data_IF_226660804238
#
_entry.id   IF_226660804238
#
_cell.length_a   1.000
_cell.length_b   1.000
_cell.length_c   1.000
_cell.angle_alpha   90.00
_cell.angle_beta   90.00
_cell.angle_gamma   90.00
#
_symmetry.space_group_name_H-M   'P 1'
#
loop_
_entity.id
_entity.type
_entity.pdbx_description
1 polymer ?
#
# COMPACT_ATOMS: atom_id res chain seq x y z
N UNK A 1 -5.56 0.95 3.41
CA UNK A 1 -4.13 1.88 2.74
C UNK A 1 -2.63 1.26 3.71
N UNK A 2 -1.93 0.55 2.74
CA UNK A 2 -0.74 -0.02 3.19
C UNK A 2 0.99 0.72 3.26
N UNK A 3 1.39 1.35 3.57
CA UNK A 3 2.58 1.89 3.32
C UNK A 3 3.43 0.41 3.11
N UNK A 4 4.72 0.39 2.16
CA UNK A 4 5.41 -1.00 1.84
C UNK A 4 6.86 -0.03 1.57
N UNK A 5 7.82 -0.90 0.96
CA UNK A 5 8.99 -0.50 0.36
C UNK A 5 8.67 -1.63 -0.36
N UNK A 6 9.45 -0.83 -2.09
CA UNK A 6 8.95 -0.68 -3.44
C UNK A 6 8.95 -1.97 -4.05
N UNK A 7 10.01 -2.64 -3.21
CA UNK A 7 11.30 -3.42 -4.55
C UNK A 7 10.73 -5.26 -4.40
N UNK A 8 10.70 -5.79 -3.10
CA UNK A 8 9.98 -6.66 -2.77
C UNK A 8 8.55 -7.30 -2.37
N UNK A 9 8.38 -6.50 -1.10
CA UNK A 9 7.43 -6.94 -0.28
C UNK A 9 6.26 -6.55 -0.85
N UNK A 10 6.07 -5.91 -1.58
CA UNK A 10 5.06 -5.06 -2.74
C UNK A 10 4.33 -6.33 -3.42
N UNK A 11 5.23 -6.93 -4.04
CA UNK A 11 4.70 -7.98 -4.89
C UNK A 11 4.21 -9.29 -4.29
N UNK A 12 5.11 -9.98 -3.68
CA UNK A 12 4.32 -11.25 -2.41
C UNK A 12 3.43 -10.42 -1.78
N UNK A 13 2.77 -9.34 -1.28
CA UNK A 13 1.11 -8.69 -1.37
C UNK A 13 0.73 -8.65 -2.02
N UNK A 14 1.32 -8.76 -3.20
CA UNK A 14 -0.35 -8.07 -4.46
C UNK A 14 -0.82 -9.80 -4.96
N UNK A 15 0.63 -10.83 -4.57
CA UNK A 15 -0.04 -12.08 -4.84
C UNK A 15 -0.47 -12.39 -4.60
N UNK A 16 -0.86 -12.55 -2.56
CA UNK A 16 -1.50 -12.83 -1.41
C UNK A 16 -2.75 -12.16 -2.10
N UNK A 17 -3.30 -10.95 -2.08
CA UNK A 17 -4.46 -10.86 -2.07
C UNK A 17 -5.15 -10.79 -3.23
N UNK A 18 -4.51 -11.20 -4.70
CA UNK A 18 -4.84 -11.80 -5.60
C UNK A 18 -5.76 -13.14 -5.96
N UNK A 19 -4.73 -13.90 -4.71
CA UNK A 19 -5.12 -15.35 -4.69
C UNK A 19 -6.34 -15.15 -4.13
N UNK A 20 -6.45 -14.33 -2.46
CA UNK A 20 -7.85 -14.28 -1.88
C UNK A 20 -8.65 -13.83 -2.62
N UNK A 21 -8.56 -12.65 -3.28
CA UNK A 21 -9.89 -12.39 -4.00
C UNK A 21 -9.89 -13.43 -4.68
N UNK A 22 -9.38 -14.00 -5.73
CA UNK A 22 -9.56 -15.17 -6.92
C UNK A 22 -10.28 -16.32 -6.27
N UNK A 23 -10.32 -16.74 -4.79
CA UNK A 23 -10.60 -17.96 -4.07
C UNK A 23 -11.93 -17.22 -3.59
N UNK A 24 -12.58 -16.05 -3.32
CA UNK A 24 -13.83 -15.03 -2.62
C UNK A 24 -13.23 -15.57 -0.98
N UNK A 25 -12.12 -15.46 -0.84
CA UNK A 25 -11.66 -15.27 0.97
C UNK A 25 -11.78 -13.82 1.41
N UNK A 26 -11.78 -12.54 -0.16
CA UNK A 26 -11.46 -11.57 0.38
C UNK A 26 -12.82 -10.34 -0.50
N UNK A 27 -13.46 -9.23 -0.14
CA UNK A 27 -13.45 -8.93 -1.34
C UNK A 27 -12.88 -8.09 -2.66
N UNK A 28 -13.42 -8.68 -3.82
CA UNK A 28 -12.78 -7.99 -5.05
C UNK A 28 -12.91 -6.66 -4.79
N UNK A 29 -11.40 -5.94 -4.81
CA UNK A 29 -11.10 -4.58 -4.62
C UNK A 29 -10.27 -3.89 -5.63
N UNK A 30 -10.56 -2.46 -6.10
CA UNK A 30 -9.55 -2.04 -6.87
C UNK A 30 -7.81 -2.06 -6.33
N UNK A 31 -6.81 -2.32 -6.08
CA UNK A 31 -5.41 -2.35 -6.10
C UNK A 31 -4.74 -1.30 -6.89
N UNK A 32 -4.32 -0.23 -5.72
CA UNK A 32 -3.66 0.93 -6.57
C UNK A 32 -1.77 0.57 -5.62
N UNK A 33 -0.85 1.08 -6.55
CA UNK A 33 0.35 0.52 -6.10
C UNK A 33 0.77 2.17 -6.73
N UNK A 34 0.74 3.02 -5.32
CA UNK A 34 1.25 4.62 -5.56
C UNK A 34 2.61 4.47 -5.42
N UNK A 35 3.71 3.91 -5.63
CA UNK A 35 5.45 3.96 -6.06
C UNK A 35 6.03 3.92 -7.56
N UNK A 36 6.15 4.75 -7.95
CA UNK A 36 6.82 4.86 -9.25
C UNK A 36 7.76 3.76 -9.04
N UNK A 37 8.93 3.88 -8.13
CA UNK A 37 9.62 2.89 -7.72
C UNK A 37 9.39 1.20 -8.08
N UNK A 38 8.03 1.27 -7.37
CA UNK A 38 7.37 -0.54 -7.78
C UNK A 38 6.83 -0.68 -9.14
N UNK A 39 6.41 0.37 -9.56
CA UNK A 39 5.61 0.32 -11.12
C UNK A 39 7.22 -0.07 -12.12
N UNK A 40 8.36 0.70 -11.84
CA UNK A 40 9.55 -0.08 -12.63
C UNK A 40 9.57 -1.24 -12.17
N UNK A 41 10.19 -1.49 -11.20
CA UNK A 41 10.41 -2.80 -10.47
C UNK A 41 9.66 -3.92 -10.93
N UNK A 42 8.29 -3.62 -11.30
CA UNK A 42 7.26 -4.11 -11.80
C UNK A 42 7.10 -4.60 -13.07
N UNK A 43 7.60 -3.58 -14.28
CA UNK A 43 7.72 -3.99 -15.48
C UNK A 43 8.94 -4.22 -15.77
N UNK A 44 10.22 -4.41 -14.98
CA UNK A 44 11.30 -5.50 -14.66
C UNK A 44 10.94 -6.93 -14.67
N UNK A 45 10.13 -7.02 -13.73
CA UNK A 45 9.76 -8.08 -13.17
C UNK A 45 8.83 -9.19 -14.52
N UNK A 46 8.11 -8.33 -15.46
CA UNK A 46 6.98 -8.85 -15.92
C UNK A 46 8.33 -9.01 -17.46
N UNK A 47 9.17 -8.45 -17.79
CA UNK A 47 10.19 -8.95 -18.82
C UNK A 47 11.07 -9.80 -18.77
N UNK A 48 11.03 -10.47 -17.04
CA UNK A 48 12.29 -11.40 -16.40
C UNK A 48 11.88 -12.69 -15.99
N UNK A 49 10.35 -12.53 -16.32
CA UNK A 49 9.54 -13.25 -15.70
C UNK A 49 10.07 -14.78 -16.58
N UNK A 50 10.08 -15.03 -17.53
CA UNK A 50 10.46 -16.47 -18.00
C UNK A 50 11.19 -17.12 -17.30
N UNK A 51 12.14 -16.78 -16.51
CA UNK A 51 13.55 -17.28 -16.26
C UNK A 51 12.97 -17.71 -14.21
N UNK A 52 12.08 -17.33 -13.54
CA UNK A 52 11.69 -17.93 -12.41
C UNK A 52 10.71 -18.46 -12.04
N UNK A 53 10.54 -19.44 -11.90
CA UNK A 53 9.92 -21.03 -11.32
C UNK A 53 8.40 -20.14 -10.43
N UNK A 54 8.46 -19.60 -9.81
CA UNK A 54 7.32 -18.67 -9.21
C UNK A 54 6.44 -18.16 -9.72
N UNK A 55 6.97 -17.31 -11.15
CA UNK A 55 6.18 -16.61 -11.70
C UNK A 55 4.60 -16.25 -11.86
N UNK A 56 3.89 -17.22 -11.98
CA UNK A 56 2.58 -17.83 -12.69
C UNK A 56 1.74 -17.24 -11.76
N UNK A 57 1.96 -17.11 -10.29
CA UNK A 57 1.15 -16.19 -9.36
C UNK A 57 1.53 -14.51 -9.19
N UNK A 58 2.60 -14.27 -9.79
CA UNK A 58 2.87 -12.84 -9.68
C UNK A 58 1.97 -12.02 -11.27
N UNK A 59 2.66 -13.42 -12.84
CA UNK A 59 2.03 -12.92 -13.55
C UNK A 59 0.61 -12.59 -13.60
N UNK A 60 0.02 -13.50 -13.17
CA UNK A 60 -1.80 -13.33 -12.48
C UNK A 60 -1.63 -12.20 -12.03
N UNK A 61 -1.47 -11.78 -10.73
CA UNK A 61 -1.34 -10.66 -10.04
C UNK A 61 -1.15 -9.71 -10.45
N UNK A 62 -0.08 -9.24 -11.55
CA UNK A 62 0.00 -7.88 -12.50
C UNK A 62 -0.76 -7.88 -13.31
N UNK A 63 -1.38 -8.76 -14.17
CA UNK A 63 -2.28 -8.76 -15.09
C UNK A 63 -3.37 -8.64 -14.83
N UNK A 64 -3.95 -8.07 -13.37
CA UNK A 64 -5.61 -8.60 -12.81
C UNK A 64 -6.04 -7.10 -13.01
N UNK A 65 -7.16 -7.26 -13.46
CA UNK A 65 -8.03 -6.09 -14.10
C UNK A 65 -8.52 -5.25 -12.81
N UNK A 66 -7.87 -5.81 -11.35
CA UNK A 66 -7.76 -5.30 -10.28
C UNK A 66 -6.90 -4.03 -10.05
N UNK A 67 -5.77 -4.43 -10.12
CA UNK A 67 -4.85 -3.96 -10.26
C UNK A 67 -4.15 -2.63 -11.16
N UNK A 68 -4.22 -1.40 -10.59
CA UNK A 68 -3.00 -0.37 -10.96
C UNK A 68 -2.26 0.23 -10.95
N UNK A 69 -1.55 0.87 -11.68
CA UNK A 69 0.09 1.81 -11.00
C UNK A 69 -0.84 3.06 -11.41
N UNK A 70 0.11 3.68 -10.71
CA UNK A 70 0.05 5.50 -11.02
C UNK A 70 1.17 5.98 -11.33
N UNK A 71 1.30 6.71 -12.36
CA UNK A 71 2.75 7.24 -12.92
C UNK A 71 2.69 8.50 -12.42
N UNK A 72 1.16 9.67 -12.30
CA UNK A 72 1.75 10.55 -12.02
C UNK A 72 1.18 11.11 -10.82
N UNK A 73 1.20 12.71 -10.20
CA UNK A 73 0.62 12.80 -9.17
C UNK A 73 -0.75 13.17 -9.28
N UNK A 74 -1.52 13.44 -10.35
CA UNK A 74 -2.96 13.77 -10.63
C UNK A 74 -3.74 12.51 -10.42
N UNK A 75 -3.12 11.79 -10.85
CA UNK A 75 -3.40 9.91 -10.73
C UNK A 75 -3.18 9.86 -8.77
N UNK A 76 -2.23 10.02 -8.20
CA UNK A 76 -2.25 9.90 -7.14
C UNK A 76 -3.16 10.29 -6.36
N UNK A 77 -3.26 11.57 -6.44
CA UNK A 77 -4.38 12.92 -5.79
C UNK A 77 -6.03 12.02 -5.82
N UNK A 78 -5.84 11.44 -7.26
CA UNK A 78 -7.39 11.24 -7.71
C UNK A 78 -7.96 10.14 -6.56
N UNK A 79 -6.82 9.09 -5.94
CA UNK A 79 -6.81 7.91 -5.73
C UNK A 79 -7.74 8.25 -4.24
N UNK A 80 -7.57 9.70 -3.61
CA UNK A 80 -7.86 10.02 -2.37
C UNK A 80 -9.28 10.80 -2.30
N UNK A 81 -9.81 10.76 -3.35
CA UNK A 81 -11.06 11.30 -3.75
C UNK A 81 -12.35 9.77 -4.06
N UNK A 82 -11.48 8.79 -4.12
CA UNK A 82 -12.53 7.68 -4.09
C UNK A 82 -13.29 7.17 -3.20
N UNK A 83 -14.27 6.41 -3.32
CA UNK A 83 -15.19 6.12 -1.93
C UNK A 83 -14.94 4.56 -2.55
N UNK A 84 -15.56 3.88 -1.12
CA UNK A 84 -15.81 2.06 -0.97
C UNK A 84 -14.28 1.67 -0.67
N UNK A 85 -14.66 0.39 -0.66
CA UNK A 85 -13.37 -0.47 -0.61
C UNK A 85 -12.31 -0.73 -1.67
N UNK A 86 -11.07 0.06 -1.56
CA UNK A 86 -9.86 0.07 -2.23
C UNK A 86 -8.60 -0.31 -1.21
N UNK A 87 -7.42 -0.73 -2.04
CA UNK A 87 -6.08 -1.08 -1.74
C UNK A 87 -5.13 0.08 -2.00
N UNK A 88 -4.28 0.37 -1.46
CA UNK A 88 -3.12 1.55 -2.03
C UNK A 88 -2.37 0.85 -1.25
N UNK A 89 -0.60 0.77 -2.33
CA UNK A 89 0.04 0.27 -1.50
C UNK A 89 1.35 1.53 -2.16
N UNK A 90 2.12 2.24 -1.15
CA UNK A 90 2.79 3.83 -1.25
C UNK A 90 4.23 3.13 -0.16
N UNK A 91 4.90 3.85 -1.06
CA UNK A 91 5.85 4.11 -0.33
C UNK A 91 5.92 5.28 0.43
N UNK A 92 6.95 5.50 1.28
CA UNK A 92 7.56 5.11 2.22
C UNK A 92 7.09 3.66 2.65
N UNK A 93 7.44 2.56 3.57
CA UNK A 93 7.32 1.46 3.84
C UNK A 93 6.86 2.40 5.76
N UNK A 94 7.92 3.47 5.91
CA UNK A 94 7.86 3.61 7.49
C UNK A 94 6.97 5.12 8.02
N UNK A 95 6.27 5.68 6.37
CA UNK A 95 5.31 6.96 6.42
C UNK A 95 6.33 7.80 6.85
N UNK A 96 7.41 8.04 6.53
CA UNK A 96 8.15 9.41 6.81
C UNK A 96 8.22 10.21 5.92
N UNK A 97 8.40 9.49 4.11
CA UNK A 97 8.19 10.41 3.22
C UNK A 97 7.46 9.53 2.35
N UNK A 98 7.44 10.69 0.68
CA UNK A 98 6.60 9.87 -0.47
C UNK A 98 5.05 10.40 0.07
N UNK A 99 4.86 9.52 -1.20
CA UNK A 99 2.98 9.63 -1.66
C UNK A 99 2.41 9.39 -0.39
N UNK A 100 2.81 8.17 0.26
CA UNK A 100 2.09 7.48 1.61
C UNK A 100 1.64 8.42 2.38
N UNK A 101 2.43 9.90 2.91
CA UNK A 101 1.70 10.85 3.59
C UNK A 101 0.45 11.46 3.23
N UNK A 102 0.43 11.81 1.68
CA UNK A 102 -0.44 12.32 0.89
C UNK A 102 -2.19 11.37 1.52
N UNK A 103 -1.75 9.79 1.12
CA UNK A 103 -2.74 8.77 1.49
C UNK A 103 -3.11 8.83 2.78
N UNK A 104 -2.08 9.08 4.23
CA UNK A 104 -2.33 9.11 5.00
C UNK A 104 -3.09 10.33 5.48
N UNK A 105 -2.87 11.62 5.44
CA UNK A 105 -3.48 12.72 5.82
C UNK A 105 -4.93 12.36 5.27
N UNK A 106 -5.12 12.10 3.73
CA UNK A 106 -6.35 11.83 3.42
C UNK A 106 -7.72 10.99 4.06
N UNK A 107 -7.05 9.42 5.00
CA UNK A 107 -7.55 8.54 5.36
C UNK A 107 -7.77 8.26 7.04
N UNK A 108 -6.67 9.21 7.27
CA UNK A 108 -6.54 8.39 8.86
C UNK A 108 -7.55 9.55 9.29
N UNK A 109 -8.20 10.12 9.55
CA UNK A 109 -8.96 10.36 10.35
C UNK A 109 -10.63 9.88 9.05
N UNK A 110 -10.76 8.62 9.02
CA UNK A 110 -11.79 8.34 8.43
C UNK A 110 -11.98 6.69 9.43
N UNK A 111 -13.10 6.32 10.22
CA UNK A 111 -13.41 5.55 10.97
C UNK A 111 -13.37 4.38 9.78
N UNK A 112 -13.46 4.07 9.26
CA UNK A 112 -13.31 3.13 8.00
C UNK A 112 -12.35 2.46 7.48
N UNK A 113 -11.48 3.61 7.39
CA UNK A 113 -10.29 3.11 6.96
C UNK A 113 -9.47 2.25 8.02
N UNK A 114 -8.64 1.33 7.17
CA UNK A 114 -7.04 0.52 8.22
C UNK A 114 -6.05 1.05 7.48
N UNK A 115 -5.07 1.50 8.52
CA UNK A 115 -3.42 1.55 7.61
C UNK A 115 -3.00 0.25 8.28
N UNK A 116 -2.54 -0.74 7.44
CA UNK A 116 -1.96 -1.75 7.52
C UNK A 116 -0.31 -1.96 7.56
N UNK A 117 0.35 -1.65 8.43
CA UNK A 117 2.03 -1.71 8.07
C UNK A 117 2.49 -3.36 8.40
N UNK A 118 3.26 -3.09 6.57
CA UNK A 118 3.85 -4.43 5.84
C UNK A 118 5.23 -4.47 6.74
N UNK A 119 5.54 -3.98 8.25
CA UNK A 119 6.68 -4.53 8.51
C UNK A 119 7.70 -3.79 9.30
N UNK A 120 8.70 -3.42 9.77
CA UNK A 120 9.32 -3.39 11.15
C UNK A 120 8.92 -1.80 10.78
N UNK A 121 8.75 -0.76 12.32
CA UNK A 121 8.84 0.68 12.19
C UNK A 121 9.76 1.08 13.19
N UNK A 122 10.51 1.62 12.47
CA UNK A 122 11.88 2.10 13.64
C UNK A 122 11.52 3.20 14.64
N UNK A 123 11.60 3.45 15.83
CA UNK A 123 11.31 4.33 16.76
C UNK A 123 11.44 5.87 16.86
N UNK A 124 10.63 6.69 16.43
CA UNK A 124 10.37 8.33 16.01
C UNK A 124 9.78 8.22 14.34
N UNK A 125 9.82 6.90 13.94
CA UNK A 125 9.17 7.00 12.70
C UNK A 125 7.57 7.17 12.65
N UNK A 126 6.78 8.23 11.85
CA UNK A 126 5.46 7.93 11.34
C UNK A 126 4.27 6.95 11.52
N UNK A 127 5.13 6.08 11.10
CA UNK A 127 4.43 4.61 11.40
C UNK A 127 4.65 3.71 12.53
N UNK A 128 6.10 3.89 13.29
CA UNK A 128 5.95 3.82 15.17
C UNK A 128 4.80 4.29 15.54
N UNK A 129 5.16 6.10 15.43
CA UNK A 129 4.13 6.55 16.40
C UNK A 129 2.15 6.33 15.90
N UNK A 130 2.47 5.89 14.85
CA UNK A 130 0.67 5.15 14.52
C UNK A 130 0.58 4.32 15.40
N UNK A 131 1.55 3.02 15.20
CA UNK A 131 1.35 1.86 15.96
C UNK A 131 1.40 2.21 17.62
N UNK A 132 2.11 2.85 18.01
CA UNK A 132 1.83 3.30 19.22
C UNK A 132 0.69 4.16 19.96
N UNK A 133 -0.96 4.31 19.06
CA UNK A 133 -1.72 4.81 19.59
C UNK A 133 -1.71 6.21 19.27
N UNK A 134 -0.89 6.85 18.83
CA UNK A 134 -1.16 8.24 18.56
C UNK A 134 -2.86 8.56 18.12
N UNK A 135 -3.27 9.81 18.44
CA UNK A 135 -4.63 10.18 18.48
C UNK A 135 -5.24 10.91 17.53
N UNK A 136 -3.50 12.00 17.66
CA UNK A 136 -3.34 12.78 16.46
C UNK A 136 -1.81 12.98 16.45
N UNK A 137 -1.91 13.53 14.93
CA UNK A 137 -0.20 13.02 14.16
C UNK A 137 -0.30 14.76 13.60
N UNK A 138 1.19 15.43 13.16
CA UNK A 138 1.35 16.07 12.39
C UNK A 138 1.85 15.74 10.41
N UNK A 139 1.28 15.72 9.97
CA UNK A 139 1.71 15.50 8.62
C UNK A 139 2.02 16.44 7.79
N UNK A 140 2.81 17.42 7.32
CA UNK A 140 3.08 18.21 5.94
C UNK A 140 2.59 19.77 6.84
N UNK A 141 3.07 19.75 8.24
CA UNK A 141 2.49 21.25 8.70
C UNK A 141 0.81 21.00 8.91
N UNK A 142 -0.08 19.94 9.17
CA UNK A 142 -1.12 20.06 9.14
C UNK A 142 -1.66 18.72 10.08
N UNK A 143 -2.04 19.49 11.82
CA UNK A 143 -2.59 17.91 12.65
C UNK A 143 -3.88 17.48 11.89
N UNK A 144 -3.68 15.90 11.93
CA UNK A 144 -4.46 15.03 12.03
C UNK A 144 -4.91 14.26 12.59
N UNK A 145 -6.25 13.93 12.82
CA UNK A 145 -6.89 13.30 13.61
C UNK A 145 -6.69 11.96 13.70
N UNK A 146 -6.64 10.63 14.06
CA UNK A 146 -6.55 9.44 14.40
C UNK A 146 -7.53 8.17 14.48
N UNK A 147 -8.56 8.41 13.72
CA UNK A 147 -9.83 7.53 14.02
C UNK A 147 -9.73 6.14 13.30
N UNK A 148 -8.97 6.51 12.11
CA UNK A 148 -8.60 4.96 11.28
C UNK A 148 -8.25 3.91 11.66
N UNK A 149 -8.14 2.66 11.60
CA UNK A 149 -7.43 1.30 12.17
C UNK A 149 -5.94 1.45 12.29
N UNK A 150 -5.15 1.19 12.90
CA UNK A 150 -3.93 1.35 12.51
C UNK A 150 -3.80 -0.36 12.94
N UNK A 151 -2.94 -1.06 12.27
CA UNK A 151 -2.78 -2.45 12.41
C UNK A 151 -1.26 -2.75 12.06
N UNK A 152 -0.35 -3.53 12.62
CA UNK A 152 1.00 -4.70 12.05
C UNK A 152 0.85 -6.08 11.60
N UNK A 153 1.16 -6.05 10.04
CA UNK A 153 0.83 -7.21 9.77
C UNK A 153 2.77 -7.52 9.45
N UNK A 154 2.75 -8.17 10.77
CA UNK A 154 4.68 -8.94 10.69
C UNK A 154 4.92 -10.18 10.09
N UNK A 155 3.92 -10.38 8.71
CA UNK A 155 4.48 -11.38 7.66
C UNK A 155 5.35 -11.67 6.74
N UNK A 156 5.82 -10.19 6.95
CA UNK A 156 6.97 -9.73 5.40
C UNK A 156 7.60 -9.03 6.10
N UNK A 157 8.25 -9.27 7.15
CA UNK A 157 9.76 -8.26 7.90
C UNK A 157 10.71 -9.47 7.61
#
# INVERSE_FOLDING_TARGET
IVPSFAVERTQELLVDLHLLMKAGEVPTAPIFVDSPLATRASTIFERHADDIEQVDGLRQALSSPQLRFTETIEQSKAINRLRGFFVVIAASGMCDAGRIRHHLKANLWRRNATVMMAGYQAQGSLGRILLDGARRVRIQGEEVEVKARISLFDLYS
#
